data_IF_038597770001
#
_entry.id   IF_038597770001
#
_cell.length_a   1.000
_cell.length_b   1.000
_cell.length_c   1.000
_cell.angle_alpha   90.00
_cell.angle_beta   90.00
_cell.angle_gamma   90.00
#
_symmetry.space_group_name_H-M   'P 1'
#
loop_
_entity.id
_entity.type
_entity.pdbx_description
1 polymer ?
#
# COMPACT_ATOMS: atom_id res chain seq x y z
N UNK A 1 -4.71 32.68 -16.69
CA UNK A 1 -5.26 32.75 -16.55
C UNK A 1 -6.15 32.26 -14.89
N UNK A 2 -7.54 32.27 -14.66
CA UNK A 2 -7.48 31.77 -12.71
C UNK A 2 -7.90 30.40 -12.90
N UNK A 3 -7.20 29.70 -11.96
CA UNK A 3 -7.59 28.33 -12.14
C UNK A 3 -9.11 28.31 -11.52
N UNK A 4 -9.89 26.64 -11.96
CA UNK A 4 -10.97 26.61 -11.52
C UNK A 4 -10.52 26.28 -10.16
N UNK A 5 -12.09 25.62 -9.50
CA UNK A 5 -12.26 25.50 -8.03
C UNK A 5 -11.31 23.51 -7.93
N UNK A 6 -11.95 23.30 -8.94
CA UNK A 6 -11.10 21.62 -9.17
C UNK A 6 -9.26 21.61 -9.54
N UNK A 7 -9.65 22.40 -10.25
CA UNK A 7 -7.80 22.73 -10.42
C UNK A 7 -6.93 23.80 -9.13
N UNK A 8 -7.36 23.99 -8.22
CA UNK A 8 -7.11 24.86 -7.04
C UNK A 8 -7.11 23.65 -5.81
N UNK A 9 -8.16 22.52 -6.40
CA UNK A 9 -8.10 21.43 -5.01
C UNK A 9 -6.79 20.71 -5.40
N UNK A 10 -6.83 20.34 -6.73
CA UNK A 10 -6.10 19.07 -6.74
C UNK A 10 -4.38 20.15 -6.66
N UNK A 11 -3.47 21.02 -7.44
CA UNK A 11 -2.71 21.94 -6.96
C UNK A 11 -2.45 21.77 -5.64
N UNK A 12 -3.35 22.23 -4.31
CA UNK A 12 -3.49 22.20 -3.16
C UNK A 12 -3.14 20.63 -2.52
N UNK A 13 -3.49 19.66 -3.43
CA UNK A 13 -3.21 18.57 -2.52
C UNK A 13 -2.21 18.03 -3.12
N UNK A 14 -1.50 17.76 -4.25
CA UNK A 14 0.01 17.32 -4.84
C UNK A 14 0.66 18.34 -3.62
N UNK A 15 0.48 19.85 -3.71
CA UNK A 15 1.41 20.54 -2.96
C UNK A 15 2.04 19.99 -1.80
N UNK A 16 0.51 19.83 -1.06
CA UNK A 16 0.63 19.07 0.43
C UNK A 16 1.06 17.64 0.42
N UNK A 17 1.10 16.83 -0.64
CA UNK A 17 1.44 15.72 -0.20
C UNK A 17 2.97 15.33 -1.12
N UNK A 18 3.51 16.87 -1.72
CA UNK A 18 5.14 16.52 -2.25
C UNK A 18 5.54 17.27 -0.84
N UNK A 19 5.16 17.56 0.24
CA UNK A 19 5.19 18.77 1.31
C UNK A 19 5.60 17.47 2.36
N UNK A 20 4.34 16.56 2.36
CA UNK A 20 4.45 15.15 3.35
C UNK A 20 5.56 14.25 2.84
N UNK A 21 6.41 14.05 1.76
CA UNK A 21 7.53 13.40 1.63
C UNK A 21 9.27 14.15 1.44
N UNK A 22 9.10 14.89 2.49
CA UNK A 22 10.11 15.76 2.96
C UNK A 22 10.99 16.79 1.80
N UNK A 23 10.21 16.88 0.95
CA UNK A 23 10.05 18.03 -0.26
C UNK A 23 9.95 19.79 0.10
N UNK A 24 10.13 19.80 1.74
CA UNK A 24 9.85 21.17 2.15
C UNK A 24 10.50 22.15 2.00
N UNK A 25 12.34 21.56 1.86
CA UNK A 25 13.19 22.21 2.05
C UNK A 25 13.92 22.71 0.28
N UNK A 26 13.29 22.48 -0.48
CA UNK A 26 13.79 22.71 -2.09
C UNK A 26 13.04 24.18 -2.21
N UNK A 27 12.49 25.06 -1.69
CA UNK A 27 11.64 26.27 -2.37
C UNK A 27 13.08 26.90 -2.04
N UNK A 28 13.79 27.11 -3.43
CA UNK A 28 14.53 28.34 -3.43
C UNK A 28 13.73 29.56 -3.18
N UNK A 29 13.98 30.71 -2.61
CA UNK A 29 13.59 31.98 -2.62
C UNK A 29 12.32 32.37 -3.64
N UNK A 30 13.13 32.11 -4.95
CA UNK A 30 13.02 32.39 -6.34
C UNK A 30 11.72 31.83 -7.67
N UNK A 31 11.44 30.44 -6.46
CA UNK A 31 10.50 29.92 -7.12
C UNK A 31 9.02 29.77 -6.10
N UNK A 32 8.84 30.77 -5.24
CA UNK A 32 8.03 31.29 -4.40
C UNK A 32 7.00 32.58 -5.25
N UNK A 33 7.46 32.94 -6.70
CA UNK A 33 6.88 33.82 -7.44
C UNK A 33 6.39 33.10 -8.72
N UNK A 34 5.13 33.57 -9.00
CA UNK A 34 4.41 32.53 -10.05
C UNK A 34 5.43 32.64 -11.11
N UNK A 35 5.85 32.20 -11.93
CA UNK A 35 6.65 32.37 -13.31
C UNK A 35 7.05 31.20 -13.99
N UNK A 36 7.72 31.13 -15.09
CA UNK A 36 8.15 30.08 -15.89
C UNK A 36 9.50 29.85 -15.67
N UNK A 37 9.87 29.41 -14.58
CA UNK A 37 11.21 28.54 -13.88
C UNK A 37 11.48 27.76 -14.41
N UNK A 38 13.23 27.94 -14.98
CA UNK A 38 13.99 26.59 -15.34
C UNK A 38 14.28 25.62 -14.02
N UNK A 39 14.17 24.54 -13.55
CA UNK A 39 14.29 23.71 -12.82
C UNK A 39 15.35 23.27 -13.33
N UNK A 40 16.14 23.65 -12.06
CA UNK A 40 18.03 22.82 -12.04
C UNK A 40 18.23 21.68 -12.56
N UNK A 41 18.52 20.86 -13.04
CA UNK A 41 19.14 19.68 -13.77
C UNK A 41 19.17 18.33 -12.27
N UNK A 42 19.66 19.41 -11.45
CA UNK A 42 20.39 18.18 -10.67
C UNK A 42 19.09 18.14 -9.54
N UNK A 43 18.05 19.39 -9.55
CA UNK A 43 17.18 19.01 -8.27
C UNK A 43 16.32 17.92 -8.15
N UNK A 44 15.69 17.32 -7.63
CA UNK A 44 15.12 16.39 -6.96
C UNK A 44 13.75 16.22 -7.83
N UNK A 45 13.89 14.76 -8.26
CA UNK A 45 13.29 14.18 -9.36
C UNK A 45 11.75 13.41 -8.75
N UNK A 46 10.51 13.82 -9.09
CA UNK A 46 9.58 13.32 -8.65
C UNK A 46 8.64 12.22 -9.98
N UNK A 47 8.66 11.21 -9.90
CA UNK A 47 7.68 10.13 -11.01
C UNK A 47 6.25 10.61 -10.73
N UNK A 48 5.66 10.49 -12.12
CA UNK A 48 4.07 10.02 -11.90
C UNK A 48 3.94 8.74 -12.68
N UNK A 49 3.07 8.30 -12.20
CA UNK A 49 3.01 6.93 -13.14
C UNK A 49 1.71 6.73 -13.39
N UNK A 50 1.95 6.98 -14.88
CA UNK A 50 1.02 7.39 -15.75
C UNK A 50 0.43 6.11 -16.87
N UNK A 51 -0.58 5.55 -16.71
CA UNK A 51 -1.63 5.06 -17.52
C UNK A 51 -2.17 5.43 -19.01
N UNK A 52 -1.76 6.85 -19.22
CA UNK A 52 -2.17 7.54 -20.10
C UNK A 52 -4.18 7.36 -19.89
N UNK A 53 -4.69 7.33 -19.23
CA UNK A 53 -6.08 7.27 -19.06
C UNK A 53 -6.44 8.78 -17.86
N UNK A 54 -7.75 9.38 -18.09
CA UNK A 54 -7.73 10.12 -17.33
C UNK A 54 -7.00 10.65 -15.88
N UNK A 55 -7.25 9.60 -15.19
CA UNK A 55 -6.94 10.56 -13.81
C UNK A 55 -5.40 10.44 -13.82
N UNK A 56 -4.66 9.81 -14.37
CA UNK A 56 -2.95 9.67 -14.32
C UNK A 56 -2.62 10.59 -15.17
N UNK A 57 -3.45 11.40 -16.26
CA UNK A 57 -3.49 12.10 -17.04
C UNK A 57 -3.19 13.72 -16.74
N UNK A 58 -4.29 13.81 -15.38
CA UNK A 58 -5.12 14.91 -14.92
C UNK A 58 -3.53 15.44 -14.00
N UNK A 59 -3.24 14.17 -13.38
CA UNK A 59 -2.26 13.71 -12.27
C UNK A 59 -0.64 14.30 -12.63
N UNK A 60 -0.34 14.10 -13.93
CA UNK A 60 0.43 14.47 -14.58
C UNK A 60 0.66 15.91 -14.60
N UNK A 61 -0.13 16.54 -15.39
CA UNK A 61 -0.41 17.85 -15.90
C UNK A 61 -0.31 18.92 -14.34
N UNK A 62 -1.03 18.21 -13.68
CA UNK A 62 -1.02 19.09 -12.16
C UNK A 62 0.24 18.72 -11.22
N UNK A 63 0.85 18.13 -11.45
CA UNK A 63 2.10 17.10 -10.61
C UNK A 63 3.35 18.37 -11.87
N UNK A 64 3.26 18.49 -12.95
CA UNK A 64 4.13 19.39 -13.36
C UNK A 64 3.93 20.89 -13.24
N UNK A 65 3.07 21.23 -13.59
CA UNK A 65 2.50 22.41 -12.35
C UNK A 65 2.70 22.85 -11.12
N UNK A 66 2.64 21.72 -10.50
CA UNK A 66 3.32 22.52 -8.70
C UNK A 66 4.72 21.88 -8.84
N UNK A 67 5.19 21.08 -9.33
CA UNK A 67 6.77 20.80 -9.01
C UNK A 67 7.80 21.93 -9.58
N UNK A 68 7.30 22.10 -10.88
CA UNK A 68 7.47 23.31 -11.68
C UNK A 68 8.14 24.80 -10.63
N UNK A 69 6.99 24.71 -10.26
CA UNK A 69 6.72 26.00 -9.10
C UNK A 69 7.34 25.83 -7.70
N UNK A 70 8.01 24.27 -7.41
CA UNK A 70 8.31 24.25 -6.45
C UNK A 70 10.00 23.68 -6.72
N UNK A 71 10.33 24.01 -7.63
CA UNK A 71 11.59 24.11 -7.94
C UNK A 71 11.95 22.42 -8.41
N UNK A 72 11.17 21.27 -8.27
CA UNK A 72 11.34 20.29 -8.16
C UNK A 72 10.83 19.49 -10.02
N UNK A 73 12.00 18.75 -10.48
CA UNK A 73 11.86 17.57 -11.35
C UNK A 73 10.47 16.56 -11.58
N UNK A 74 9.67 16.83 -12.80
CA UNK A 74 8.65 16.00 -12.87
C UNK A 74 8.78 15.25 -13.82
N UNK A 75 8.55 13.68 -14.05
CA UNK A 75 9.34 12.80 -14.89
C UNK A 75 7.99 11.93 -14.98
N UNK A 76 7.89 10.78 -15.85
CA UNK A 76 6.60 9.69 -16.11
C UNK A 76 7.29 8.73 -16.19
N UNK A 77 6.93 7.53 -15.39
CA UNK A 77 6.63 5.65 -15.55
C UNK A 77 5.62 5.80 -16.48
N UNK A 78 5.66 4.69 -17.26
CA UNK A 78 4.77 3.98 -18.07
C UNK A 78 4.90 2.75 -18.03
N UNK A 79 4.25 1.95 -17.58
CA UNK A 79 4.69 0.60 -17.28
C UNK A 79 3.17 -0.25 -18.77
N UNK A 80 3.94 -0.88 -19.26
CA UNK A 80 3.16 -1.60 -20.14
C UNK A 80 2.76 -3.50 -19.95
N UNK A 81 1.73 -3.67 -19.37
CA UNK A 81 1.74 -5.24 -19.06
C UNK A 81 1.23 -6.06 -20.03
N UNK A 82 1.40 -5.91 -21.85
CA UNK A 82 0.70 -6.72 -22.48
C UNK A 82 -0.36 -7.36 -22.47
N UNK A 83 -0.73 -7.16 -21.33
CA UNK A 83 -2.37 -8.25 -21.43
C UNK A 83 -3.34 -7.64 -22.06
N UNK A 84 -3.02 -6.78 -23.16
CA UNK A 84 -4.21 -6.54 -24.38
C UNK A 84 -3.21 -6.22 -25.33
N UNK A 85 -4.65 -6.31 -26.68
CA UNK A 85 -3.52 -5.92 -27.95
C UNK A 85 -3.73 -4.58 -28.17
N UNK A 86 -2.29 -4.30 -28.69
CA UNK A 86 -2.40 -2.58 -28.38
C UNK A 86 -1.92 -1.97 -27.27
N UNK A 87 -1.55 -2.53 -26.43
CA UNK A 87 -1.26 -1.79 -25.39
C UNK A 87 -0.19 -1.22 -25.65
N UNK A 88 1.00 -1.70 -26.30
CA UNK A 88 2.35 -1.02 -26.24
C UNK A 88 1.96 0.16 -26.94
N UNK A 89 0.49 0.31 -28.40
CA UNK A 89 0.25 1.70 -28.73
C UNK A 89 -0.15 2.96 -27.67
N UNK A 90 -0.60 2.25 -26.83
CA UNK A 90 -1.67 2.84 -25.61
C UNK A 90 -0.19 3.48 -24.90
N UNK A 91 1.00 2.95 -24.37
CA UNK A 91 1.36 3.42 -23.70
C UNK A 91 2.66 3.94 -24.34
N UNK A 92 2.73 4.39 -25.66
CA UNK A 92 3.69 5.30 -26.63
C UNK A 92 2.59 6.32 -26.61
N UNK A 93 1.75 6.33 -26.87
CA UNK A 93 0.94 7.77 -26.49
C UNK A 93 0.33 8.07 -25.96
N UNK A 94 0.63 7.48 -24.59
CA UNK A 94 0.50 7.95 -22.99
C UNK A 94 2.34 8.51 -22.75
N UNK A 95 3.23 7.72 -23.14
CA UNK A 95 4.71 8.74 -23.32
C UNK A 95 4.86 10.40 -24.35
N UNK A 96 3.90 10.37 -25.24
CA UNK A 96 4.01 11.77 -26.42
C UNK A 96 3.35 12.32 -25.37
N UNK A 97 2.19 12.17 -25.04
CA UNK A 97 1.14 13.44 -23.93
C UNK A 97 1.77 13.73 -22.95
N UNK A 98 2.77 12.93 -22.35
CA UNK A 98 3.71 13.28 -20.96
C UNK A 98 4.92 14.52 -21.52
N UNK A 99 5.41 13.71 -22.53
CA UNK A 99 6.02 14.80 -23.02
C UNK A 99 5.81 16.32 -23.53
N UNK A 100 4.79 16.37 -24.71
CA UNK A 100 4.03 17.03 -24.88
C UNK A 100 3.48 17.93 -23.31
N UNK A 101 3.61 17.87 -22.28
CA UNK A 101 3.14 18.35 -20.98
C UNK A 101 4.43 18.53 -20.39
N UNK A 102 5.51 18.54 -20.77
CA UNK A 102 6.82 19.22 -20.05
C UNK A 102 7.49 17.90 -19.27
N UNK A 103 6.82 17.40 -19.21
CA UNK A 103 7.35 15.99 -17.92
C UNK A 103 8.86 15.28 -19.00
N UNK A 104 9.81 15.38 -17.74
CA UNK A 104 10.94 14.64 -18.03
C UNK A 104 11.72 13.82 -16.86
N UNK A 105 12.44 13.11 -16.88
CA UNK A 105 12.66 11.86 -17.83
C UNK A 105 11.15 11.50 -18.14
N UNK A 106 10.74 10.87 -19.34
CA UNK A 106 9.38 10.14 -19.67
C UNK A 106 10.17 8.60 -19.30
N UNK A 107 9.55 7.66 -18.51
CA UNK A 107 10.67 6.17 -18.66
C UNK A 107 8.89 5.24 -19.19
N UNK A 108 9.67 4.34 -20.08
CA UNK A 108 8.91 3.25 -20.41
C UNK A 108 9.24 1.47 -20.06
N UNK A 109 8.61 1.15 -19.45
CA UNK A 109 8.59 -0.33 -19.14
C UNK A 109 7.74 -1.18 -19.22
N UNK A 110 8.58 -2.19 -19.50
CA UNK A 110 7.18 -3.59 -19.92
C UNK A 110 7.39 -4.68 -18.39
N UNK A 111 6.17 -4.44 -18.28
CA UNK A 111 6.43 -5.38 -16.85
C UNK A 111 6.21 -7.10 -17.51
N UNK A 112 6.76 -7.92 -17.00
CA UNK A 112 6.47 -9.42 -17.32
C UNK A 112 4.83 -9.78 -16.28
N UNK A 113 4.11 -10.42 -16.37
CA UNK A 113 2.95 -10.64 -15.55
C UNK A 113 3.38 -12.21 -15.41
N UNK A 114 3.53 -13.08 -14.42
CA UNK A 114 3.66 -14.51 -13.96
C UNK A 114 2.83 -14.47 -13.08
N UNK A 115 1.79 -14.96 -13.44
CA UNK A 115 0.54 -15.76 -11.94
C UNK A 115 0.88 -17.23 -11.39
N UNK A 116 1.34 -16.89 -10.18
CA UNK A 116 1.71 -17.89 -9.00
C UNK A 116 0.66 -18.32 -8.61
N UNK A 117 -0.44 -18.05 -8.88
CA UNK A 117 -1.59 -18.79 -8.15
C UNK A 117 -2.35 -17.89 -7.36
N UNK A 118 -1.87 -16.14 -7.42
CA UNK A 118 -2.89 -15.35 -6.80
C UNK A 118 -4.38 -14.60 -7.98
N UNK A 119 -3.62 -15.16 -8.80
CA UNK A 119 -5.05 -15.00 -10.19
C UNK A 119 -4.21 -13.43 -10.53
N UNK A 120 -4.36 -13.50 -12.03
CA UNK A 120 -3.45 -12.35 -13.30
C UNK A 120 -3.80 -11.20 -12.62
N UNK A 121 -4.84 -10.41 -11.72
CA UNK A 121 -5.07 -9.43 -11.63
C UNK A 121 -4.05 -8.90 -11.03
N UNK A 122 -4.17 -9.44 -9.57
CA UNK A 122 -2.50 -9.57 -8.73
C UNK A 122 -1.29 -9.68 -8.93
N UNK A 123 -1.18 -10.15 -9.93
CA UNK A 123 0.33 -10.37 -10.53
C UNK A 123 0.42 -9.14 -11.52
N UNK A 124 -0.24 -9.11 -11.83
CA UNK A 124 -0.41 -7.83 -12.94
C UNK A 124 -0.09 -6.34 -12.08
N UNK A 125 -0.65 -6.66 -11.09
CA UNK A 125 -0.96 -5.34 -9.89
C UNK A 125 1.17 -5.71 -9.20
N UNK A 126 1.21 -6.71 -8.86
CA UNK A 126 2.67 -6.89 -8.40
C UNK A 126 4.08 -6.30 -9.53
N UNK A 127 3.73 -7.50 -10.27
CA UNK A 127 4.75 -6.85 -11.68
C UNK A 127 4.72 -5.76 -12.28
N UNK A 128 3.51 -4.41 -12.03
CA UNK A 128 4.07 -2.92 -12.23
C UNK A 128 4.28 -2.16 -11.07
N UNK A 129 3.87 -2.76 -9.81
CA UNK A 129 4.95 -1.76 -8.91
C UNK A 129 6.15 -2.29 -8.29
N UNK A 130 6.80 -3.24 -9.27
CA UNK A 130 7.90 -3.86 -9.10
C UNK A 130 8.83 -3.44 -10.39
N UNK A 131 8.50 -2.87 -11.59
CA UNK A 131 8.65 -1.86 -12.36
C UNK A 131 8.96 0.01 -12.05
N UNK A 132 7.88 0.09 -11.17
CA UNK A 132 7.93 1.86 -10.59
C UNK A 132 8.87 1.24 -9.49
N UNK A 133 9.15 0.25 -8.95
CA UNK A 133 10.20 0.83 -7.62
C UNK A 133 11.50 0.81 -8.59
N UNK A 134 11.72 -0.13 -9.59
CA UNK A 134 13.45 -0.26 -10.53
C UNK A 134 13.06 1.22 -11.36
N UNK A 135 12.37 1.87 -11.87
CA UNK A 135 12.25 3.39 -12.03
C UNK A 135 12.29 4.39 -11.73
N UNK A 136 11.99 3.97 -9.96
CA UNK A 136 12.18 5.08 -8.84
C UNK A 136 13.83 5.04 -8.54
N UNK A 137 14.71 3.47 -8.74
CA UNK A 137 15.86 3.89 -8.12
C UNK A 137 16.56 3.90 -8.95
N UNK A 138 16.35 3.50 -10.46
CA UNK A 138 17.62 3.82 -11.45
C UNK A 138 17.51 5.37 -11.70
N UNK A 139 16.34 5.62 -11.05
CA UNK A 139 16.21 7.65 -12.26
C UNK A 139 16.55 8.72 -11.01
N UNK A 140 16.71 7.70 -9.65
CA UNK A 140 16.78 8.13 -8.57
C UNK A 140 15.99 9.77 -7.95
N UNK A 141 14.40 9.04 -8.78
CA UNK A 141 13.16 9.93 -7.98
C UNK A 141 12.94 9.21 -6.49
N UNK A 142 12.98 10.61 -5.94
CA UNK A 142 12.59 10.76 -4.43
C UNK A 142 11.03 9.82 -3.49
N UNK A 143 9.96 10.45 -5.00
CA UNK A 143 8.94 9.47 -5.05
C UNK A 143 8.19 9.27 -6.01
N UNK A 144 6.97 8.17 -6.15
CA UNK A 144 6.40 8.20 -7.24
C UNK A 144 5.32 8.07 -7.04
N UNK A 145 4.34 9.23 -7.74
CA UNK A 145 2.97 9.80 -7.43
C UNK A 145 2.00 8.92 -8.48
N UNK A 146 1.09 8.08 -7.62
CA UNK A 146 0.01 7.30 -8.30
C UNK A 146 -1.70 8.12 -8.10
N UNK A 147 -2.66 8.25 -9.02
CA UNK A 147 -3.75 8.76 -9.94
C UNK A 147 -4.69 8.01 -8.93
N UNK A 148 -4.46 7.30 -7.90
CA UNK A 148 -5.81 7.16 -6.88
C UNK A 148 -6.84 8.31 -6.91
N UNK A 149 -7.87 8.35 -7.13
CA UNK A 149 -8.94 8.82 -6.64
C UNK A 149 -9.62 8.53 -5.10
N UNK A 150 -10.83 9.74 -4.71
CA UNK A 150 -11.72 9.01 -3.96
C UNK A 150 -12.87 7.89 -4.00
N UNK A 151 -13.20 7.90 -5.55
CA UNK A 151 -13.47 6.62 -5.96
C UNK A 151 -12.83 5.33 -5.59
N UNK A 152 -12.06 5.61 -6.32
CA UNK A 152 -10.96 4.47 -6.01
C UNK A 152 -10.68 3.91 -4.46
N UNK A 153 -11.03 5.03 -3.45
CA UNK A 153 -10.32 4.51 -1.82
C UNK A 153 -12.15 4.13 -1.46
N UNK A 154 -13.55 4.58 -1.95
CA UNK A 154 -14.58 3.75 -1.74
C UNK A 154 -15.23 2.17 -2.48
N UNK A 155 -14.56 2.35 -3.63
CA UNK A 155 -14.14 0.68 -4.13
C UNK A 155 -13.34 0.08 -3.10
N UNK A 156 -12.36 0.61 -3.30
CA UNK A 156 -11.13 -0.05 -1.49
C UNK A 156 -11.77 -0.50 -0.18
N UNK A 157 -13.11 0.46 0.30
CA UNK A 157 -13.23 0.23 1.52
C UNK A 157 -14.33 -0.85 1.46
N UNK A 158 -15.46 -0.65 0.08
CA UNK A 158 -16.41 -1.63 -0.48
C UNK A 158 -15.65 -3.70 -0.63
N UNK A 159 -14.84 -3.30 -0.92
CA UNK A 159 -13.72 -4.65 -1.56
C UNK A 159 -13.11 -5.14 0.32
N UNK A 160 -12.82 -4.15 0.23
CA UNK A 160 -12.19 -4.47 2.10
C UNK A 160 -12.90 -5.36 2.82
N UNK A 161 -14.30 -4.89 3.27
CA UNK A 161 -15.61 -5.10 4.00
C UNK A 161 -15.79 -6.32 3.29
N UNK A 162 -15.92 -6.71 1.78
CA UNK A 162 -16.38 -8.28 1.38
C UNK A 162 -15.22 -9.40 1.63
N UNK A 163 -13.81 -9.10 1.95
CA UNK A 163 -13.09 -10.09 1.87
C UNK A 163 -12.20 -9.44 3.26
N UNK A 164 -12.10 -8.52 4.01
CA UNK A 164 -11.60 -9.10 5.39
C UNK A 164 -12.65 -8.39 6.65
N UNK A 165 -12.11 -8.42 8.13
CA UNK A 165 -13.03 -7.38 8.92
C UNK A 165 -12.11 -6.73 10.18
N UNK A 166 -12.56 -5.66 10.31
CA UNK A 166 -12.12 -5.13 11.60
C UNK A 166 -11.31 -3.87 10.67
N UNK A 167 -10.51 -2.93 11.39
CA UNK A 167 -10.04 -1.47 10.95
C UNK A 167 -9.76 -1.68 9.58
N UNK A 168 -8.89 -2.54 9.27
CA UNK A 168 -7.90 -2.93 8.11
C UNK A 168 -8.94 -3.00 6.99
N UNK A 169 -10.27 -3.24 7.31
CA UNK A 169 -10.83 -3.36 5.77
C UNK A 169 -11.32 -2.00 5.77
N UNK A 170 -11.66 -1.18 6.81
CA UNK A 170 -12.40 0.19 6.56
C UNK A 170 -11.16 1.33 6.32
N UNK A 171 -9.70 0.92 6.56
CA UNK A 171 -8.59 1.87 6.29
C UNK A 171 -8.29 1.73 4.68
N UNK A 172 -9.13 1.55 3.62
CA UNK A 172 -8.33 1.94 2.39
C UNK A 172 -6.90 2.43 2.59
N UNK A 173 -7.06 2.63 1.21
CA UNK A 173 -5.56 3.26 0.82
C UNK A 173 -4.66 4.43 1.80
N UNK A 174 -3.44 3.76 1.97
CA UNK A 174 -3.09 4.70 2.62
C UNK A 174 -2.06 6.54 1.47
N UNK A 175 -1.99 7.46 2.03
CA UNK A 175 -2.09 8.28 0.86
C UNK A 175 -0.36 8.24 0.60
N UNK A 176 0.51 7.88 1.41
CA UNK A 176 1.92 8.00 1.80
C UNK A 176 2.44 6.25 2.18
N UNK A 177 3.20 5.33 1.40
CA UNK A 177 3.70 4.26 1.93
C UNK A 177 5.16 3.79 1.26
N UNK A 178 6.08 3.51 1.76
CA UNK A 178 7.13 2.88 1.04
C UNK A 178 6.97 1.49 0.48
N UNK A 179 7.61 0.75 -0.45
CA UNK A 179 7.68 -0.34 -1.05
C UNK A 179 8.82 -0.77 -1.91
N UNK A 180 9.40 -1.77 -1.42
CA UNK A 180 10.93 -2.19 -2.09
C UNK A 180 11.89 -0.84 -2.25
N UNK A 181 11.71 0.13 -0.71
CA UNK A 181 12.80 1.18 -0.34
C UNK A 181 12.51 2.01 -1.24
N UNK A 182 10.94 2.27 -2.50
CA UNK A 182 10.68 3.44 -2.83
C UNK A 182 9.76 4.17 -2.03
N UNK A 183 9.81 5.66 -2.05
CA UNK A 183 8.06 5.96 -1.58
C UNK A 183 7.31 5.92 -3.14
N UNK A 184 6.05 5.98 -2.61
CA UNK A 184 4.36 6.10 -3.43
C UNK A 184 3.89 7.07 -2.29
N UNK A 185 3.22 7.91 -3.17
CA UNK A 185 2.16 8.83 -2.75
C UNK A 185 1.05 9.19 -3.58
N UNK A 186 -0.30 9.20 -3.06
CA UNK A 186 -2.04 9.40 -3.79
C UNK A 186 -1.89 10.84 -3.56
N UNK A 187 -1.95 11.68 -4.16
CA UNK A 187 -2.18 13.06 -3.89
C UNK A 187 -4.01 13.27 -4.51
N UNK A 188 -4.16 12.36 -5.15
CA UNK A 188 -5.44 12.62 -5.99
C UNK A 188 -6.98 11.75 -4.70
N UNK A 189 -6.52 11.79 -3.21
CA UNK A 189 -7.58 10.63 -3.19
C UNK A 189 -8.49 11.39 -2.15
N UNK A 190 -8.33 12.96 -2.16
CA UNK A 190 -9.80 13.86 -2.08
C UNK A 190 -10.82 14.17 -2.99
N UNK A 191 -10.14 13.78 -4.32
CA UNK A 191 -10.58 14.16 -5.61
C UNK A 191 -11.61 13.19 -6.36
N UNK A 192 -12.31 13.55 -6.78
CA UNK A 192 -13.46 12.50 -7.26
C UNK A 192 -12.58 12.40 -8.92
N UNK A 193 -13.35 11.43 -9.46
CA UNK A 193 -13.06 10.98 -10.81
C UNK A 193 -13.95 11.86 -11.76
N UNK A 194 -14.94 12.59 -11.65
CA UNK A 194 -15.55 13.60 -12.28
C UNK A 194 -14.63 14.77 -11.80
N UNK A 195 -13.86 15.07 -10.69
CA UNK A 195 -12.97 16.23 -10.70
C UNK A 195 -11.67 16.21 -11.63
N UNK A 196 -11.18 14.92 -11.97
CA UNK A 196 -10.01 14.64 -12.36
C UNK A 196 -10.23 14.57 -14.10
N UNK A 197 -11.36 14.39 -14.50
CA UNK A 197 -12.29 14.75 -15.78
C UNK A 197 -12.57 16.18 -16.30
N UNK A 198 -12.81 16.82 -15.22
CA UNK A 198 -12.89 18.47 -15.60
C UNK A 198 -11.51 18.67 -15.60
N UNK A 199 -10.38 17.94 -15.02
CA UNK A 199 -9.31 18.61 -14.78
C UNK A 199 -8.61 18.82 -16.11
N UNK A 200 -8.99 17.69 -16.71
CA UNK A 200 -8.13 17.61 -18.25
C UNK A 200 -9.03 18.35 -19.07
N UNK A 201 -10.42 18.63 -18.94
CA UNK A 201 -11.12 19.59 -20.11
C UNK A 201 -10.52 21.05 -19.98
N UNK A 202 -10.47 21.67 -18.36
CA UNK A 202 -9.57 22.37 -18.18
C UNK A 202 -8.24 22.95 -18.47
N UNK A 203 -7.29 21.93 -18.77
CA UNK A 203 -5.91 22.30 -19.16
C UNK A 203 -5.98 21.72 -20.64
N UNK A 204 -6.88 21.74 -21.07
CA UNK A 204 -7.12 20.82 -22.47
C UNK A 204 -6.05 19.48 -23.56
N UNK A 205 -6.14 18.61 -22.33
CA UNK A 205 -5.35 17.56 -21.49
C UNK A 205 -6.12 16.03 -22.31
N UNK A 206 -5.68 15.51 -23.25
CA UNK A 206 -6.23 14.58 -23.82
C UNK A 206 -5.85 13.06 -22.84
N UNK A 207 -6.73 12.00 -23.15
CA UNK A 207 -6.41 10.69 -22.30
C UNK A 207 -7.28 9.51 -23.13
N UNK A 208 -6.46 8.26 -23.01
CA UNK A 208 -7.26 7.27 -23.16
C UNK A 208 -8.26 7.13 -22.12
N UNK A 209 -9.64 6.66 -22.65
CA UNK A 209 -10.65 6.23 -22.13
C UNK A 209 -10.50 4.30 -21.79
N UNK A 210 -10.11 3.39 -20.95
CA UNK A 210 -10.11 2.18 -21.10
C UNK A 210 -11.46 1.42 -21.32
N UNK A 211 -11.70 0.66 -22.33
CA UNK A 211 -12.38 -0.40 -22.59
C UNK A 211 -12.86 -1.20 -21.76
N UNK A 212 -12.10 -1.53 -21.11
CA UNK A 212 -12.39 -2.58 -19.76
C UNK A 212 -12.92 -1.83 -18.29
N UNK A 213 -12.85 -0.69 -18.15
CA UNK A 213 -13.41 -0.49 -17.23
C UNK A 213 -14.91 -0.35 -17.28
N UNK A 214 -15.75 -0.58 -18.11
CA UNK A 214 -16.88 -1.08 -18.19
C UNK A 214 -18.03 0.21 -18.35
N UNK A 215 -17.31 1.10 -18.41
CA UNK A 215 -18.20 2.74 -18.60
C UNK A 215 -19.11 2.16 -20.06
N UNK A 216 -18.98 2.07 -21.11
CA UNK A 216 -19.89 1.65 -22.12
C UNK A 216 -21.16 0.51 -22.09
N UNK A 217 -21.12 -0.39 -20.78
CA UNK A 217 -22.09 -1.44 -20.65
C UNK A 217 -23.43 -0.63 -19.82
N UNK A 218 -24.42 -0.44 -20.46
CA UNK A 218 -25.53 0.24 -19.67
C UNK A 218 -26.61 -0.39 -18.79
N UNK A 219 -26.32 -2.02 -18.80
CA UNK A 219 -26.77 -3.37 -18.18
C UNK A 219 -25.21 -3.61 -16.90
N UNK A 220 -26.05 -4.52 -15.70
CA UNK A 220 -24.86 -5.42 -14.76
C UNK A 220 -23.92 -5.80 -15.57
N UNK A 221 -22.67 -5.66 -14.91
CA UNK A 221 -21.18 -6.32 -15.54
C UNK A 221 -21.36 -8.08 -15.30
N UNK A 222 -20.59 -8.35 -15.90
CA UNK A 222 -20.90 -9.48 -15.87
C UNK A 222 -20.13 -10.15 -14.98
N UNK A 223 -19.68 -11.88 -14.40
CA UNK A 223 -19.63 -12.09 -13.20
C UNK A 223 -17.89 -12.19 -13.45
N UNK A 224 -17.32 -12.16 -14.60
CA UNK A 224 -16.12 -12.82 -15.05
C UNK A 224 -15.54 -10.87 -14.95
N UNK A 225 -16.23 -10.09 -14.81
CA UNK A 225 -15.47 -8.51 -14.86
C UNK A 225 -14.60 -8.62 -13.46
N UNK A 226 -13.43 -7.65 -13.58
CA UNK A 226 -12.72 -7.67 -12.35
C UNK A 226 -13.96 -6.82 -11.05
N UNK A 227 -13.83 -7.50 -9.77
CA UNK A 227 -14.30 -7.59 -8.97
C UNK A 227 -14.51 -5.29 -8.93
N UNK A 228 -13.27 -4.74 -8.28
CA UNK A 228 -13.26 -3.42 -9.09
C UNK A 228 -14.50 -2.95 -9.94
N UNK A 229 -14.17 -3.30 -10.70
CA UNK A 229 -15.31 -2.80 -11.92
C UNK A 229 -16.81 -2.88 -12.07
N UNK A 230 -16.89 -3.77 -11.17
CA UNK A 230 -18.40 -4.25 -10.64
C UNK A 230 -18.80 -3.41 -9.72
N UNK A 231 -17.94 -3.54 -8.71
CA UNK A 231 -17.97 -2.43 -7.09
C UNK A 231 -18.44 -1.07 -7.67
N UNK A 232 -17.54 -0.87 -9.10
CA UNK A 232 -17.47 0.90 -9.45
C UNK A 232 -19.15 0.78 -10.25
N UNK A 233 -19.52 0.09 -10.64
CA UNK A 233 -20.78 0.12 -11.77
C UNK A 233 -21.76 -0.72 -11.51
N UNK A 234 -22.03 -1.28 -10.53
CA UNK A 234 -23.08 -1.88 -10.34
C UNK A 234 -23.34 -1.18 -8.53
N UNK A 235 -22.68 -2.04 -7.57
CA UNK A 235 -22.72 -1.42 -6.30
C UNK A 235 -22.64 -0.86 -5.52
N UNK A 236 -21.63 0.30 -6.02
CA UNK A 236 -21.98 1.67 -5.65
C UNK A 236 -22.94 2.51 -5.92
N UNK A 237 -23.50 2.76 -6.96
CA UNK A 237 -24.63 3.37 -7.59
C UNK A 237 -25.82 2.69 -6.95
N UNK A 238 -25.79 1.90 -6.74
CA UNK A 238 -27.04 0.81 -6.53
C UNK A 238 -27.50 1.05 -4.69
N UNK A 239 -25.89 1.26 -3.95
CA UNK A 239 -25.89 2.00 -2.43
C UNK A 239 -26.55 3.69 -2.67
N UNK A 240 -26.24 4.19 -3.50
CA UNK A 240 -26.28 5.46 -3.61
C UNK A 240 -27.61 5.95 -4.02
N UNK A 241 -28.74 5.01 -4.72
CA UNK A 241 -29.72 4.75 -4.93
C UNK A 241 -30.47 4.64 -4.02
N UNK A 242 -29.75 3.61 -3.13
CA UNK A 242 -30.49 2.89 -2.11
C UNK A 242 -30.59 4.00 -0.70
N UNK A 243 -29.31 5.20 -0.72
CA UNK A 243 -28.79 5.53 0.47
C UNK A 243 -29.76 7.27 0.33
N UNK A 244 -30.14 7.55 -1.25
CA UNK A 244 -30.46 8.74 -1.64
C UNK A 244 -29.58 9.99 -1.31
N UNK A 245 -28.00 9.79 -1.17
CA UNK A 245 -27.04 10.74 -1.48
C UNK A 245 -25.57 10.34 -1.75
N UNK A 246 -24.96 10.82 -1.82
CA UNK A 246 -23.33 10.06 -2.66
C UNK A 246 -22.62 9.89 -1.28
N UNK A 247 -22.41 8.29 -1.64
CA UNK A 247 -21.84 7.50 -0.43
C UNK A 247 -20.31 7.24 -0.99
N UNK A 248 -20.16 7.74 -1.90
CA UNK A 248 -18.52 7.40 -2.24
C UNK A 248 -17.60 8.58 -1.16
N UNK A 249 -18.09 9.83 -1.01
CA UNK A 249 -17.74 10.44 -0.30
C UNK A 249 -17.53 10.27 1.09
N UNK A 250 -18.47 9.55 1.94
CA UNK A 250 -18.60 8.96 3.14
C UNK A 250 -17.89 8.12 3.28
N UNK A 251 -18.04 7.12 2.58
CA UNK A 251 -16.89 5.91 2.24
C UNK A 251 -15.34 6.05 2.82
N UNK A 252 -15.02 7.44 1.92
CA UNK A 252 -13.17 8.00 1.52
C UNK A 252 -13.53 8.69 2.54
N UNK A 253 -14.31 9.68 3.55
CA UNK A 253 -14.10 10.20 4.93
C UNK A 253 -13.62 8.63 5.66
N UNK A 254 -14.88 8.10 5.78
CA UNK A 254 -15.01 7.02 6.87
C UNK A 254 -12.98 6.00 6.34
N UNK A 255 -12.87 5.57 5.57
CA UNK A 255 -11.36 5.76 5.11
C UNK A 255 -10.10 6.06 6.05
N UNK A 256 -10.27 7.66 5.95
CA UNK A 256 -9.47 8.38 6.37
C UNK A 256 -9.35 8.55 7.95
N UNK A 257 -10.58 8.48 8.41
CA UNK A 257 -10.53 8.60 9.82
C UNK A 257 -9.71 7.05 10.40
N UNK A 258 -10.76 5.81 9.49
CA UNK A 258 -10.05 4.31 10.07
C UNK A 258 -9.13 4.07 10.40
N UNK A 259 -8.32 5.06 8.91
CA UNK A 259 -6.41 5.10 8.40
C UNK A 259 -6.26 5.52 9.88
N UNK A 260 -6.21 6.74 10.10
CA UNK A 260 -5.53 7.19 11.48
C UNK A 260 -5.67 6.19 12.71
N UNK A 261 -7.01 6.05 13.08
CA UNK A 261 -6.81 4.68 13.92
C UNK A 261 -6.08 3.46 13.85
N UNK A 262 -6.08 3.13 12.77
CA UNK A 262 -5.35 2.07 12.54
C UNK A 262 -3.63 2.72 12.37
N UNK A 263 -3.26 3.47 11.84
CA UNK A 263 -1.90 4.34 12.10
C UNK A 263 -0.96 3.92 13.68
N UNK A 264 -2.20 4.64 14.10
CA UNK A 264 -2.13 4.77 15.58
C UNK A 264 -2.04 3.46 16.73
N UNK A 265 -3.02 2.39 16.41
CA UNK A 265 -2.72 1.03 16.53
C UNK A 265 -1.70 0.36 16.12
N UNK A 266 -1.08 0.43 15.15
CA UNK A 266 0.10 -0.15 14.47
C UNK A 266 0.95 0.48 15.14
N UNK A 267 1.57 1.79 15.26
CA UNK A 267 2.52 2.21 16.24
C UNK A 267 2.63 1.72 17.45
N UNK A 268 1.47 1.77 18.16
CA UNK A 268 1.92 1.19 19.86
C UNK A 268 1.96 -0.02 19.51
N UNK A 269 1.45 -1.15 18.63
CA UNK A 269 1.90 -1.98 18.46
C UNK A 269 3.40 -2.44 18.19
N UNK A 270 3.73 -1.89 17.51
CA UNK A 270 5.59 -2.23 16.97
C UNK A 270 6.16 -1.80 18.54
N UNK A 271 5.74 -0.39 19.02
CA UNK A 271 6.41 -0.30 20.42
C UNK A 271 6.54 -1.23 21.35
N UNK A 272 5.47 -2.06 21.39
CA UNK A 272 5.31 -3.05 22.40
C UNK A 272 5.54 -4.00 21.75
N UNK A 273 6.22 -4.12 20.27
CA UNK A 273 6.53 -5.82 20.17
C UNK A 273 8.27 -5.44 19.89
N UNK A 274 8.93 -4.06 19.99
CA UNK A 274 10.23 -3.74 20.04
C UNK A 274 10.74 -4.93 22.06
N UNK A 275 9.29 -4.29 22.66
CA UNK A 275 10.11 -4.46 24.32
C UNK A 275 9.61 -6.01 24.88
N UNK A 276 8.28 -6.39 23.62
CA UNK A 276 7.81 -7.97 24.34
C UNK A 276 8.35 -8.73 23.30
N UNK A 277 8.76 -8.84 22.01
CA UNK A 277 9.04 -10.26 21.45
C UNK A 277 10.43 -9.90 20.77
N UNK A 278 11.07 -11.38 21.22
CA UNK A 278 12.51 -11.27 20.72
C UNK A 278 12.60 -12.81 19.58
N UNK A 279 13.15 -12.18 18.42
CA UNK A 279 14.06 -13.83 17.76
C UNK A 279 14.75 -14.33 18.45
N UNK A 280 14.59 -15.90 18.07
CA UNK A 280 15.53 -16.77 18.58
C UNK A 280 15.94 -17.52 17.75
N UNK A 281 17.27 -18.09 17.41
CA UNK A 281 17.70 -19.15 16.85
C UNK A 281 17.75 -20.28 17.45
N UNK A 282 16.54 -21.17 16.80
CA UNK A 282 16.41 -22.66 17.78
C UNK A 282 17.60 -23.44 17.10
N UNK A 283 18.32 -24.67 18.03
CA UNK A 283 18.46 -25.18 17.56
C UNK A 283 17.73 -26.79 16.71
N UNK A 284 17.81 -27.18 15.84
CA UNK A 284 16.92 -28.32 15.18
C UNK A 284 17.10 -29.65 16.22
N UNK A 285 17.75 -29.62 17.40
CA UNK A 285 17.60 -30.85 18.63
C UNK A 285 17.50 -30.42 19.72
N UNK A 286 16.03 -30.48 20.20
CA UNK A 286 15.90 -30.39 21.79
C UNK A 286 16.93 -31.03 22.86
N UNK A 287 17.70 -30.46 23.15
CA UNK A 287 18.35 -31.17 24.67
C UNK A 287 19.02 -30.03 25.45
N UNK A 288 17.76 -29.95 26.27
CA UNK A 288 18.41 -29.18 27.68
C UNK A 288 18.62 -26.84 27.18
N UNK A 289 18.13 -26.56 27.22
CA UNK A 289 18.85 -24.83 27.36
C UNK A 289 18.28 -23.89 28.74
N UNK A 290 19.64 -24.11 29.66
CA UNK A 290 19.41 -23.00 30.75
C UNK A 290 18.64 -21.75 30.71
N UNK A 291 18.28 -21.13 32.03
CA UNK A 291 17.51 -20.51 31.97
C UNK A 291 18.18 -19.03 32.38
N UNK A 292 18.74 -18.93 31.44
CA UNK A 292 19.53 -17.32 32.08
C UNK A 292 19.87 -16.29 30.44
N UNK A 293 19.04 -15.49 30.98
CA UNK A 293 19.18 -13.80 29.89
C UNK A 293 19.59 -13.70 28.26
N UNK A 294 18.90 -13.06 27.67
CA UNK A 294 18.64 -12.12 25.98
C UNK A 294 19.83 -11.58 25.76
N UNK A 295 20.13 -12.42 24.92
CA UNK A 295 21.67 -11.45 23.78
C UNK A 295 20.92 -10.85 22.85
N UNK A 296 21.32 -10.22 22.69
CA UNK A 296 20.88 -8.77 21.19
C UNK A 296 21.66 -9.84 20.03
N UNK A 297 20.81 -10.20 19.31
CA UNK A 297 21.35 -10.58 17.68
C UNK A 297 21.82 -9.51 16.90
N UNK A 298 23.00 -9.52 16.11
CA UNK A 298 23.59 -8.50 15.28
C UNK A 298 23.45 -9.41 13.76
N UNK A 299 22.87 -8.58 13.46
CA UNK A 299 22.44 -8.90 11.74
C UNK A 299 23.83 -9.42 11.08
N UNK A 300 24.32 -10.54 10.33
CA UNK A 300 24.81 -11.33 9.78
C UNK A 300 24.15 -12.39 8.83
N UNK A 301 24.49 -11.74 7.39
CA UNK A 301 24.50 -12.90 6.47
C UNK A 301 24.76 -14.38 6.46
N UNK A 302 23.80 -15.12 6.77
CA UNK A 302 23.95 -16.73 6.27
C UNK A 302 22.79 -17.38 5.39
N UNK A 303 23.10 -17.68 4.36
CA UNK A 303 22.83 -18.69 3.45
C UNK A 303 22.72 -19.85 3.95
N UNK A 304 22.39 -20.43 5.13
CA UNK A 304 21.60 -22.18 4.99
C UNK A 304 20.85 -22.31 5.96
N UNK A 305 19.71 -23.09 4.97
CA UNK A 305 18.42 -23.44 5.14
C UNK A 305 17.85 -24.48 6.16
N UNK A 306 18.51 -24.63 7.15
CA UNK A 306 18.39 -25.87 8.44
C UNK A 306 18.17 -25.25 9.88
N UNK A 307 17.75 -23.95 9.97
CA UNK A 307 17.89 -23.36 11.48
C UNK A 307 16.06 -22.62 11.08
N UNK A 308 15.17 -23.47 11.96
CA UNK A 308 13.72 -23.14 12.43
C UNK A 308 13.69 -21.48 13.24
N UNK A 309 13.63 -20.60 12.25
CA UNK A 309 13.53 -19.39 13.18
C UNK A 309 12.04 -19.60 14.16
N UNK A 310 12.63 -19.44 15.46
CA UNK A 310 11.95 -18.92 16.59
C UNK A 310 11.29 -17.68 17.22
N UNK A 311 9.88 -17.42 17.67
CA UNK A 311 9.84 -16.43 18.72
C UNK A 311 10.00 -16.94 20.41
N UNK A 312 9.68 -15.38 21.04
CA UNK A 312 9.58 -15.56 22.56
C UNK A 312 8.29 -14.24 22.62
N UNK A 313 7.10 -14.22 23.35
CA UNK A 313 6.90 -13.61 23.82
C UNK A 313 6.51 -13.49 25.22
N UNK A 314 6.98 -12.34 25.53
CA UNK A 314 7.04 -11.72 27.03
C UNK A 314 5.34 -12.06 27.85
N UNK A 315 5.26 -12.54 28.42
CA UNK A 315 3.56 -12.72 28.96
C UNK A 315 3.64 -11.45 29.86
N UNK A 316 4.30 -10.75 30.30
CA UNK A 316 4.58 -10.35 31.58
C UNK A 316 4.45 -8.69 30.69
N UNK A 317 4.93 -8.30 30.06
CA UNK A 317 4.66 -7.17 29.14
C UNK A 317 3.48 -7.09 28.58
N UNK A 318 2.98 -8.09 27.21
CA UNK A 318 1.58 -8.02 26.69
C UNK A 318 1.00 -7.81 27.68
N UNK A 319 0.74 -8.54 28.82
CA UNK A 319 -0.61 -8.77 29.18
C UNK A 319 -1.07 -7.35 29.47
N UNK A 320 0.46 -6.43 30.05
CA UNK A 320 -0.49 -4.60 30.10
C UNK A 320 -1.42 -4.38 29.55
N UNK A 321 -1.21 -4.57 27.90
CA UNK A 321 -1.73 -3.79 27.06
C UNK A 321 -3.38 -4.30 26.72
N UNK A 322 -4.27 -3.12 26.46
CA UNK A 322 -5.63 -3.29 25.86
C UNK A 322 -5.44 -4.94 25.23
N UNK A 323 -6.58 -5.85 24.75
CA UNK A 323 -6.74 -6.77 23.83
C UNK A 323 -6.56 -6.46 22.42
N UNK A 324 -7.12 -5.03 22.26
CA UNK A 324 -6.49 -4.79 20.79
C UNK A 324 -5.28 -4.66 20.07
N UNK A 325 -4.23 -4.42 21.16
CA UNK A 325 -2.63 -4.34 21.00
C UNK A 325 -2.10 -5.25 21.30
N UNK A 326 -2.69 -6.60 21.83
CA UNK A 326 -1.94 -8.29 22.53
C UNK A 326 -2.42 -8.62 20.96
N UNK A 327 -3.67 -8.95 20.40
CA UNK A 327 -3.71 -9.51 19.51
C UNK A 327 -2.81 -8.71 17.99
N UNK A 328 -2.77 -7.63 17.77
CA UNK A 328 -1.84 -7.03 16.76
C UNK A 328 -0.56 -7.39 17.13
N UNK A 329 0.23 -7.47 18.18
CA UNK A 329 1.42 -7.67 18.52
C UNK A 329 1.51 -9.44 18.12
N UNK A 330 1.01 -10.26 18.78
CA UNK A 330 0.66 -11.46 18.63
C UNK A 330 0.72 -12.14 16.54
N UNK A 331 -0.08 -11.31 16.07
CA UNK A 331 -0.35 -11.77 14.58
C UNK A 331 1.34 -10.73 13.72
N UNK A 332 1.49 -9.52 14.40
CA UNK A 332 3.06 -9.05 13.75
C UNK A 332 4.03 -10.18 13.67
N UNK A 333 4.16 -10.27 15.29
CA UNK A 333 5.33 -11.81 15.17
C UNK A 333 4.90 -12.77 14.60
N UNK A 334 3.98 -12.96 14.88
CA UNK A 334 3.98 -14.27 13.78
C UNK A 334 4.19 -14.22 12.20
N UNK A 335 3.63 -12.91 11.69
CA UNK A 335 4.22 -12.65 10.25
C UNK A 335 5.47 -12.45 10.08
N UNK A 336 6.26 -12.04 11.25
CA UNK A 336 7.63 -11.51 10.79
C UNK A 336 8.05 -13.11 10.84
N UNK A 337 7.96 -14.56 11.53
CA UNK A 337 8.34 -15.49 11.13
C UNK A 337 7.63 -16.00 10.53
N UNK A 338 7.36 -15.65 9.46
CA UNK A 338 6.68 -16.41 8.19
C UNK A 338 5.22 -17.10 8.49
N UNK A 339 5.10 -16.98 9.74
CA UNK A 339 3.55 -17.92 9.82
C UNK A 339 2.06 -17.13 9.96
N UNK A 340 1.86 -17.66 8.49
CA UNK A 340 0.40 -16.51 8.64
C UNK A 340 -0.93 -17.38 9.04
N UNK A 341 -1.04 -16.88 10.64
CA UNK A 341 -1.82 -17.14 11.62
C UNK A 341 -3.53 -16.88 11.39
N UNK A 342 -4.40 -17.94 11.68
CA UNK A 342 -5.99 -17.37 11.37
C UNK A 342 -6.43 -16.61 12.33
N UNK A 343 -6.86 -15.89 12.65
CA UNK A 343 -7.59 -14.87 13.89
C UNK A 343 -8.34 -15.73 14.81
N UNK A 344 -8.58 -17.02 14.49
CA UNK A 344 -8.34 -18.13 15.52
C UNK A 344 -7.89 -18.67 16.79
N UNK A 345 -6.42 -18.65 15.76
CA UNK A 345 -5.61 -18.78 16.21
C UNK A 345 -4.58 -17.98 16.90
N UNK A 346 -4.37 -16.50 16.47
CA UNK A 346 -3.85 -15.73 17.16
C UNK A 346 -5.12 -15.49 18.72
N UNK A 347 -6.43 -15.24 18.52
CA UNK A 347 -7.31 -15.15 19.58
C UNK A 347 -6.97 -16.49 20.63
N UNK A 348 -5.93 -18.00 20.32
CA UNK A 348 -6.30 -18.91 21.22
C UNK A 348 -4.58 -18.82 21.65
N UNK A 349 -3.59 -17.95 21.40
CA UNK A 349 -2.61 -17.44 21.98
C UNK A 349 -2.69 -16.19 22.79
N UNK A 350 -3.52 -15.53 22.69
CA UNK A 350 -4.30 -14.05 23.47
C UNK A 350 -4.33 -15.25 24.89
N UNK A 351 -5.53 -16.16 24.35
CA UNK A 351 -5.90 -16.67 26.01
C UNK A 351 -4.94 -17.08 26.58
N UNK A 352 -3.63 -17.83 26.12
CA UNK A 352 -2.91 -18.33 26.85
C UNK A 352 -1.83 -17.15 27.61
N UNK A 353 -1.94 -15.88 27.14
CA UNK A 353 -1.66 -14.61 28.18
C UNK A 353 -2.47 -14.05 29.19
N UNK A 354 -3.62 -14.43 29.24
CA UNK A 354 -5.12 -13.58 29.70
C UNK A 354 -5.35 -14.75 30.38
N UNK A 355 -5.92 -16.10 30.22
CA UNK A 355 -6.25 -16.93 30.62
C UNK A 355 -5.87 -18.46 30.97
N UNK A 356 -4.44 -18.34 31.31
CA UNK A 356 -3.89 -19.30 30.88
C UNK A 356 -4.30 -20.21 32.65
N UNK A 357 -4.02 -21.53 32.22
CA UNK A 357 -4.86 -22.63 33.33
C UNK A 357 -3.95 -23.93 33.01
N UNK A 358 -2.56 -24.02 32.30
CA UNK A 358 -1.72 -24.96 32.10
C UNK A 358 -2.27 -26.06 30.72
N UNK A 359 -3.80 -25.07 30.26
CA UNK A 359 -3.70 -25.75 28.55
C UNK A 359 -2.43 -25.72 27.42
N UNK A 360 -3.12 -26.79 27.04
CA UNK A 360 -1.77 -27.36 25.81
C UNK A 360 -1.68 -25.91 24.34
N UNK A 361 -0.10 -26.20 24.05
CA UNK A 361 -0.10 -25.51 23.23
C UNK A 361 -1.36 -25.56 21.94
N UNK A 362 -1.05 -24.41 20.88
CA UNK A 362 -1.83 -23.92 20.00
C UNK A 362 -0.83 -24.10 18.48
N UNK A 363 -1.53 -25.29 17.91
CA UNK A 363 -0.56 -25.48 16.75
C UNK A 363 -1.51 -24.30 15.47
N UNK A 364 -0.20 -24.22 14.76
CA UNK A 364 -0.20 -23.24 13.74
C UNK A 364 0.73 -23.95 12.50
N UNK A 365 0.35 -23.07 10.97
CA UNK A 365 -0.05 -23.35 10.09
C UNK A 365 1.96 -23.72 9.70
N UNK A 366 2.22 -24.50 9.00
CA UNK A 366 3.60 -25.45 8.61
C UNK A 366 4.43 -26.18 9.61
N UNK A 367 3.30 -26.48 10.98
CA UNK A 367 4.22 -26.84 11.47
C UNK A 367 4.88 -26.49 12.94
N UNK A 368 4.68 -25.55 12.99
CA UNK A 368 4.55 -24.25 14.36
C UNK A 368 3.54 -24.61 15.76
N UNK A 369 4.16 -24.41 16.59
CA UNK A 369 3.21 -24.74 17.74
C UNK A 369 3.65 -23.29 18.76
N UNK A 370 2.80 -22.45 19.42
CA UNK A 370 2.30 -21.72 20.32
C UNK A 370 2.80 -22.53 21.74
N UNK A 371 3.78 -22.16 22.28
CA UNK A 371 3.65 -22.53 23.76
C UNK A 371 3.93 -21.73 24.88
N UNK A 372 3.07 -21.43 26.19
CA UNK A 372 3.33 -21.29 26.84
C UNK A 372 3.95 -21.96 28.42
N UNK A 373 5.43 -21.22 28.80
CA UNK A 373 6.15 -21.65 30.25
C UNK A 373 6.44 -20.31 30.73
N UNK A 374 5.43 -20.57 31.71
CA UNK A 374 6.05 -19.46 32.65
C UNK A 374 5.43 -18.30 32.69
N UNK A 375 6.84 -17.16 32.48
CA UNK A 375 5.99 -15.90 31.50
C UNK A 375 6.52 -15.37 30.38
N UNK A 376 6.78 -16.54 29.44
CA UNK A 376 7.42 -16.65 27.79
C UNK A 376 5.76 -17.55 26.80
N UNK A 377 5.39 -16.59 26.43
CA UNK A 377 5.09 -17.68 24.81
C UNK A 377 6.23 -18.00 23.93
N UNK A 378 6.56 -19.50 23.53
CA UNK A 378 7.33 -19.69 22.53
C UNK A 378 6.75 -20.28 21.29
N UNK A 379 7.50 -19.80 20.13
CA UNK A 379 6.38 -19.85 18.99
C UNK A 379 7.70 -20.70 18.29
N UNK A 380 7.74 -21.99 18.08
CA UNK A 380 8.69 -22.86 17.29
C UNK A 380 7.84 -24.06 16.07
N UNK A 381 8.72 -23.97 15.17
CA UNK A 381 8.89 -25.38 14.49
C UNK A 381 8.59 -26.41 15.08
N UNK A 382 7.74 -27.53 15.66
CA UNK A 382 7.82 -28.77 15.51
C UNK A 382 8.83 -29.47 14.82
N UNK A 383 9.95 -29.90 15.20
CA UNK A 383 10.67 -30.82 14.55
C UNK A 383 10.17 -32.15 14.51
N UNK A 384 10.09 -32.51 13.55
CA UNK A 384 9.79 -34.06 13.19
C UNK A 384 9.65 -34.73 14.13
N UNK A 385 8.43 -34.83 15.16
CA UNK A 385 7.89 -35.54 15.97
C UNK A 385 6.36 -35.96 15.69
N UNK A 386 6.86 -36.68 14.25
CA UNK A 386 5.43 -37.23 13.55
C UNK A 386 6.26 -38.99 12.69
N UNK A 387 5.78 -39.65 14.23
CA UNK A 387 6.19 -41.24 14.26
C UNK A 387 6.27 -41.83 15.33
N UNK A 388 5.10 -42.07 16.49
CA UNK A 388 4.60 -42.62 17.15
C UNK A 388 3.30 -42.60 17.46
#
# INVERSE_FOLDING_TARGET
>A
MAYSARLRKAVGAVRATLSAVELCDVQAPEFAQHGDHAVAADAPLVLVACSGGRDSMALAAVSHIVCTSMGVRCGAVIVDHGLQAGSEQVASEAADRCHALGLGPVIMRNATVQARGEGLEAAARQARYDELCAAAHESGAIAVLLAHTMDDQAETVLIGLLRSRGVDALAGMPQVFTRSGATFARPLLTLTRAETTGICEDLGVEYWDDPTNGDAVDDELPNDYPLRSRVRHDLLPAIERFAGFNVTRHFAESARLARMDKEYLDQRSDEVMGEAVAAVDWPASSAAVSTDAPRACVAGDTNDSSHGIGLMISVKRIAREPEAIRLRVIAHALSQAGVNASAAQIAAIDRLVVDWHGQGGVSLPRGYSANRKKHVIRVCQDGAHANR
#
